data_IF_690593092025
#
_entry.id   IF_690593092025
#
_cell.length_a   1.000
_cell.length_b   1.000
_cell.length_c   1.000
_cell.angle_alpha   90.00
_cell.angle_beta   90.00
_cell.angle_gamma   90.00
#
_symmetry.space_group_name_H-M   'P 1'
#
loop_
_entity.id
_entity.type
_entity.pdbx_description
1 polymer ?
#
# COMPACT_ATOMS: atom_id res chain seq x y z
N UNK A 1 14.15 -10.26 16.46
CA UNK A 1 14.08 -10.84 14.81
C UNK A 1 12.80 -11.20 14.79
N UNK A 2 11.92 -11.72 15.22
CA UNK A 2 10.50 -12.20 15.22
C UNK A 2 9.90 -11.47 15.36
N UNK A 3 9.81 -10.34 16.26
CA UNK A 3 9.11 -8.74 16.69
C UNK A 3 8.93 -8.01 14.78
N UNK A 4 10.30 -7.56 14.30
CA UNK A 4 10.27 -6.68 13.38
C UNK A 4 9.94 -7.66 12.15
N UNK A 5 10.08 -9.07 11.88
CA UNK A 5 9.17 -9.44 10.31
C UNK A 5 7.95 -9.62 11.32
N UNK A 6 7.19 -9.45 12.37
CA UNK A 6 6.03 -9.55 12.52
C UNK A 6 5.28 -7.97 12.11
N UNK A 7 5.95 -6.92 12.24
CA UNK A 7 5.79 -5.68 11.83
C UNK A 7 5.92 -5.29 10.31
N UNK A 8 6.59 -6.13 9.95
CA UNK A 8 6.97 -5.61 8.21
C UNK A 8 6.06 -6.50 7.62
N UNK A 9 5.32 -7.99 7.91
CA UNK A 9 4.29 -8.63 7.57
C UNK A 9 3.27 -7.90 7.44
N UNK A 10 2.70 -7.32 8.50
CA UNK A 10 1.79 -6.65 9.06
C UNK A 10 2.00 -5.12 8.03
N UNK A 11 2.51 -4.47 8.05
CA UNK A 11 2.44 -3.23 7.31
C UNK A 11 2.75 -3.55 6.23
N UNK A 12 2.97 -4.76 5.61
CA UNK A 12 2.97 -5.17 4.17
C UNK A 12 1.50 -5.19 3.71
N UNK A 13 0.95 -6.03 4.76
CA UNK A 13 -0.92 -6.25 4.39
C UNK A 13 -1.48 -5.38 5.04
N UNK A 14 -1.11 -4.14 5.55
CA UNK A 14 -2.21 -2.76 5.55
C UNK A 14 -1.67 -2.48 4.47
N UNK A 15 -0.68 -2.41 3.77
CA UNK A 15 -0.47 -1.76 2.30
C UNK A 15 -1.50 -2.37 0.96
N UNK A 16 -1.15 -3.98 1.02
CA UNK A 16 -1.98 -4.38 0.12
C UNK A 16 -3.66 -4.92 0.30
N UNK A 17 -4.21 -4.71 1.80
CA UNK A 17 -5.50 -4.14 2.22
C UNK A 17 -5.84 -2.30 1.68
N UNK A 18 -4.89 -1.52 1.57
CA UNK A 18 -5.39 -0.19 1.61
C UNK A 18 -4.87 0.00 -0.39
N UNK A 19 -4.37 -0.87 -0.96
CA UNK A 19 -4.45 -0.90 -2.48
C UNK A 19 -6.12 -1.51 -2.70
N UNK A 20 -6.34 -2.34 -2.25
CA UNK A 20 -7.53 -3.03 -2.41
C UNK A 20 -9.11 -2.19 -2.24
N UNK A 21 -8.84 -1.75 -1.24
CA UNK A 21 -9.92 -0.71 -0.66
C UNK A 21 -10.09 0.28 -1.34
N UNK A 22 -10.96 0.38 -2.49
CA UNK A 22 -10.81 2.20 -3.47
C UNK A 22 -12.41 2.45 -3.28
N UNK A 23 -12.33 3.26 -3.65
CA UNK A 23 -14.10 3.79 -3.99
C UNK A 23 -14.46 3.18 -5.39
N UNK A 24 -13.80 2.76 -6.28
CA UNK A 24 -13.85 1.90 -7.36
C UNK A 24 -13.81 0.42 -7.00
N UNK A 25 -14.97 -0.72 -7.17
CA UNK A 25 -14.49 -1.90 -6.52
C UNK A 25 -13.20 -2.90 -7.88
N UNK A 26 -12.28 -2.67 -7.42
CA UNK A 26 -11.54 -2.76 -8.61
C UNK A 26 -11.37 -4.76 -7.81
N UNK A 27 -11.17 -6.02 -8.25
CA UNK A 27 -10.61 -7.42 -8.06
C UNK A 27 -9.37 -7.62 -7.70
N UNK A 28 -9.01 -8.25 -6.29
CA UNK A 28 -7.61 -8.46 -6.54
C UNK A 28 -6.75 -9.13 -6.96
N UNK A 29 -7.00 -9.63 -8.42
CA UNK A 29 -6.46 -10.01 -9.14
C UNK A 29 -5.98 -8.78 -10.10
N UNK A 30 -6.76 -8.01 -10.49
CA UNK A 30 -6.61 -7.04 -11.52
C UNK A 30 -6.01 -5.84 -10.94
N UNK A 31 -5.48 -5.80 -9.31
CA UNK A 31 -5.07 -4.81 -8.82
C UNK A 31 -3.33 -5.45 -8.71
N UNK A 32 -3.26 -7.34 -9.20
CA UNK A 32 -2.07 -7.47 -9.24
C UNK A 32 -1.77 -7.05 -10.73
N UNK A 33 -2.39 -7.71 -11.60
CA UNK A 33 -2.40 -7.13 -13.39
C UNK A 33 -1.90 -6.09 -13.45
N UNK A 34 -2.71 -5.24 -12.92
CA UNK A 34 -1.94 -3.52 -13.00
C UNK A 34 -0.71 -2.88 -12.15
N UNK A 35 -0.40 -4.39 -11.56
CA UNK A 35 0.74 -3.90 -10.83
C UNK A 35 2.20 -4.47 -11.74
N UNK A 36 1.54 -5.47 -12.33
CA UNK A 36 2.69 -5.82 -13.42
C UNK A 36 2.62 -5.28 -14.27
N UNK A 37 1.74 -5.09 -15.05
CA UNK A 37 1.90 -4.43 -16.19
C UNK A 37 0.62 -3.35 -16.53
N UNK A 38 1.85 -2.39 -17.25
CA UNK A 38 1.27 -0.51 -17.07
C UNK A 38 0.19 -0.57 -18.34
N UNK A 39 -0.09 -1.66 -18.86
CA UNK A 39 -0.98 -2.27 -20.27
C UNK A 39 -2.51 -2.30 -19.42
N UNK A 40 -2.87 -3.11 -18.08
CA UNK A 40 -4.24 -3.65 -17.66
C UNK A 40 -5.21 -2.08 -17.80
N UNK A 41 -6.32 -2.28 -17.73
CA UNK A 41 -7.12 -1.84 -17.89
C UNK A 41 -7.04 -0.37 -16.58
N UNK A 42 -6.81 -1.39 -15.10
CA UNK A 42 -7.27 -0.57 -14.01
C UNK A 42 -5.80 -0.50 -13.87
N UNK A 43 -4.84 0.16 -14.40
CA UNK A 43 -3.25 -0.06 -14.35
C UNK A 43 -2.99 1.57 -13.91
N UNK A 44 -3.87 2.47 -14.65
CA UNK A 44 -4.13 4.07 -14.43
C UNK A 44 -4.43 4.57 -12.97
N UNK A 45 -5.94 3.67 -12.44
CA UNK A 45 -6.17 4.00 -10.83
C UNK A 45 -5.30 3.21 -10.00
N UNK A 46 -4.86 2.19 -10.07
CA UNK A 46 -4.13 1.41 -9.20
C UNK A 46 -2.70 2.06 -9.31
N UNK A 47 -1.73 2.09 -10.12
CA UNK A 47 -0.47 2.89 -10.22
C UNK A 47 -0.42 4.67 -9.48
N UNK A 48 -0.93 5.19 -10.22
CA UNK A 48 -1.08 6.72 -10.45
C UNK A 48 -1.99 7.63 -9.79
N UNK A 49 -2.97 7.03 -8.84
CA UNK A 49 -3.93 7.12 -7.46
C UNK A 49 -3.73 6.28 -6.23
N UNK A 50 -3.81 5.26 -6.50
CA UNK A 50 -4.26 4.58 -5.19
C UNK A 50 -2.84 3.88 -4.42
N UNK A 51 -1.72 3.41 -5.65
CA UNK A 51 -0.16 3.47 -4.74
C UNK A 51 0.21 4.54 -4.22
N UNK A 52 0.43 5.74 -5.19
CA UNK A 52 1.07 6.98 -4.60
C UNK A 52 0.43 7.13 -2.89
N UNK A 53 -1.01 7.09 -3.28
CA UNK A 53 -1.78 7.31 -1.11
C UNK A 53 -1.13 6.24 -0.39
N UNK A 54 -1.41 5.61 -0.89
CA UNK A 54 -1.06 4.24 0.42
C UNK A 54 0.65 4.39 0.85
N UNK A 55 1.34 4.67 -0.66
CA UNK A 55 3.36 4.85 -0.64
C UNK A 55 3.12 6.21 0.82
N UNK A 56 2.32 7.33 0.37
CA UNK A 56 2.25 8.32 1.61
C UNK A 56 1.74 8.01 3.22
N UNK A 57 0.84 7.58 3.03
CA UNK A 57 0.24 7.19 4.01
C UNK A 57 0.89 6.34 5.08
N UNK A 58 1.93 5.27 4.38
CA UNK A 58 2.79 4.56 4.93
C UNK A 58 3.73 5.17 5.58
N UNK A 59 4.37 6.11 4.76
CA UNK A 59 5.32 7.38 5.21
C UNK A 59 5.50 8.12 5.90
N UNK A 60 4.38 8.73 5.84
CA UNK A 60 4.14 9.94 6.79
C UNK A 60 3.65 9.28 8.19
N UNK A 61 2.91 7.90 8.64
CA UNK A 61 2.62 7.79 9.84
C UNK A 61 3.89 7.07 10.36
N UNK A 62 4.59 6.46 9.14
CA UNK A 62 5.99 5.91 9.62
C UNK A 62 6.92 6.95 10.66
N UNK A 63 6.96 8.09 9.88
CA UNK A 63 7.30 9.15 9.96
C UNK A 63 7.28 9.90 11.18
N UNK A 64 5.73 9.76 11.43
CA UNK A 64 5.49 10.89 12.37
C UNK A 64 5.58 9.87 13.88
N UNK A 65 5.20 8.54 13.52
CA UNK A 65 5.49 7.35 14.99
C UNK A 65 7.20 7.31 15.18
N UNK A 66 8.34 7.56 14.33
CA UNK A 66 9.08 7.69 14.48
C UNK A 66 9.80 8.90 15.18
N UNK A 67 9.07 10.27 14.97
CA UNK A 67 9.33 11.48 15.37
C UNK A 67 9.14 11.25 17.02
N UNK A 68 7.81 11.30 17.24
CA UNK A 68 7.28 10.68 18.46
C UNK A 68 7.95 9.37 19.68
N UNK A 69 8.63 8.10 19.09
CA UNK A 69 9.09 7.69 19.42
C UNK A 69 10.71 8.46 20.09
N UNK A 70 10.89 9.44 19.19
CA UNK A 70 12.61 10.15 19.25
C UNK A 70 12.60 10.89 19.89
N UNK A 71 11.36 11.93 20.41
CA UNK A 71 11.32 13.16 20.99
C UNK A 71 10.36 12.49 22.59
#
# INVERSE_FOLDING_TARGET
MKVLIGLLVFGLAACLLGIGLGAVPIAPRAVVSALLSPSAPAAAIVRDIRLPRVLLAFLVGGGLGVSGAAL
#
